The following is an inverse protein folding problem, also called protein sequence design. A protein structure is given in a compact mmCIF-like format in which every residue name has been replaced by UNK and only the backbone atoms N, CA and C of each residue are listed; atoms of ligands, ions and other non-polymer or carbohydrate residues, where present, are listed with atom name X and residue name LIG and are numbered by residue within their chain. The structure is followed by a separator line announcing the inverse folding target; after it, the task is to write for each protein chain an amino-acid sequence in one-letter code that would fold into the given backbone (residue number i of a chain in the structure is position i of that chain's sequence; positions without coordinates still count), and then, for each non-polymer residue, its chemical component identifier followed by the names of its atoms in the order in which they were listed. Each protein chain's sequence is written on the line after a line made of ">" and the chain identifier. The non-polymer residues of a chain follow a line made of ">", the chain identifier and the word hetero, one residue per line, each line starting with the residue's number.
data_IF_998473881528
#
_entry.id   IF_998473881528
#
_cell.length_a   1.000
_cell.length_b   1.000
_cell.length_c   1.000
_cell.angle_alpha   90.00
_cell.angle_beta   90.00
_cell.angle_gamma   90.00
#
_symmetry.space_group_name_H-M   'P 1'
#
loop_
_entity.id
_entity.type
_entity.pdbx_description
1 polymer ?
#
# COMPACT_ATOMS: atom_id res chain seq x y z
N UNK A 1 22.18 -11.89 4.92
CA UNK A 1 22.92 -10.99 4.02
C UNK A 1 21.55 -11.37 2.41
N UNK A 2 20.47 -10.52 2.28
CA UNK A 2 19.34 -11.17 1.39
C UNK A 2 20.60 -11.45 0.06
N UNK A 3 20.16 -13.02 -0.68
CA UNK A 3 20.25 -13.27 -1.47
C UNK A 3 20.38 -12.36 -3.19
N UNK A 4 21.31 -12.06 -4.07
CA UNK A 4 21.55 -10.95 -5.18
C UNK A 4 19.35 -11.02 -5.78
N UNK A 5 19.19 -12.30 -6.36
CA UNK A 5 17.79 -12.24 -6.70
C UNK A 5 16.61 -11.62 -5.97
N UNK A 6 16.68 -12.24 -4.23
CA UNK A 6 15.78 -10.99 -3.29
C UNK A 6 15.54 -10.08 -3.53
N UNK A 7 17.52 -9.35 -3.88
CA UNK A 7 17.73 -7.81 -3.65
C UNK A 7 17.20 -7.40 -4.91
N UNK A 8 17.12 -7.74 -6.16
CA UNK A 8 16.88 -7.30 -7.10
C UNK A 8 15.04 -7.21 -7.22
N UNK A 9 14.43 -8.74 -7.16
CA UNK A 9 13.38 -8.78 -6.82
C UNK A 9 12.35 -7.59 -5.70
N UNK A 10 12.81 -6.98 -4.88
CA UNK A 10 12.12 -5.98 -4.01
C UNK A 10 12.50 -4.82 -5.02
N UNK A 11 14.05 -4.40 -5.22
CA UNK A 11 13.82 -2.92 -6.93
C UNK A 11 12.94 -3.45 -7.83
N UNK A 12 12.46 -4.43 -8.15
CA UNK A 12 11.21 -4.67 -9.45
C UNK A 12 9.85 -4.06 -8.43
N UNK A 13 9.99 -5.07 -7.38
CA UNK A 13 8.42 -4.53 -6.72
C UNK A 13 8.70 -2.88 -6.67
N UNK A 14 9.57 -2.66 -6.26
CA UNK A 14 9.45 -0.74 -5.66
C UNK A 14 9.00 -0.04 -7.61
N UNK A 15 9.55 -0.59 -8.43
CA UNK A 15 9.32 -0.42 -9.97
C UNK A 15 8.06 -0.20 -10.57
N UNK A 16 7.17 -1.49 -9.87
CA UNK A 16 5.65 -1.82 -10.02
C UNK A 16 6.12 -2.68 -11.40
N UNK A 17 7.11 -3.36 -11.50
CA UNK A 17 7.74 -4.59 -12.45
C UNK A 17 7.37 -5.71 -11.87
N UNK A 18 5.69 -5.91 -11.37
CA UNK A 18 5.89 -7.40 -10.41
C UNK A 18 5.96 -8.82 -11.25
N UNK A 19 5.71 -8.82 -12.60
CA UNK A 19 5.66 -10.04 -13.13
C UNK A 19 7.58 -10.23 -13.42
N UNK A 20 8.30 -9.60 -13.77
CA UNK A 20 9.43 -9.52 -13.45
C UNK A 20 10.06 -9.32 -11.78
N UNK A 21 9.70 -9.57 -11.38
CA UNK A 21 10.03 -9.25 -9.80
C UNK A 21 9.86 -10.96 -9.13
N UNK A 22 8.64 -11.69 -9.61
CA UNK A 22 8.22 -12.90 -8.99
C UNK A 22 9.45 -13.83 -10.58
N UNK A 23 9.63 -13.65 -11.35
CA UNK A 23 10.12 -14.13 -11.98
C UNK A 23 11.71 -14.57 -11.56
N UNK A 24 12.11 -13.34 -11.10
CA UNK A 24 13.93 -13.25 -10.44
C UNK A 24 13.75 -13.94 -9.65
N UNK A 25 12.48 -13.98 -8.52
CA UNK A 25 12.91 -14.64 -7.45
C UNK A 25 12.54 -16.33 -7.55
N UNK A 26 11.88 -16.75 -8.60
CA UNK A 26 12.06 -17.82 -8.45
C UNK A 26 10.83 -18.75 -7.61
N UNK A 27 10.30 -19.95 -7.91
CA UNK A 27 8.91 -20.37 -7.47
C UNK A 27 9.24 -20.71 -5.68
N UNK A 28 10.81 -21.14 -5.41
CA UNK A 28 10.81 -21.36 -4.10
C UNK A 28 11.56 -20.81 -2.68
N UNK A 29 12.17 -19.67 -3.97
CA UNK A 29 12.94 -18.48 -3.11
C UNK A 29 11.96 -17.59 -2.12
N UNK A 30 12.45 -17.12 -1.08
CA UNK A 30 11.73 -15.89 -0.14
C UNK A 30 10.38 -15.93 -0.43
N UNK A 31 9.52 -17.10 0.05
CA UNK A 31 7.71 -17.33 -0.06
C UNK A 31 7.32 -16.22 0.39
N UNK A 32 7.65 -15.63 1.64
CA UNK A 32 6.82 -14.01 1.98
C UNK A 32 6.91 -12.52 1.31
N UNK A 33 8.79 -12.60 0.35
CA UNK A 33 8.71 -11.51 -0.30
C UNK A 33 7.66 -11.96 -1.57
N UNK A 34 7.46 -13.30 -1.90
CA UNK A 34 7.05 -13.38 -3.40
C UNK A 34 5.27 -13.74 -2.81
N UNK A 35 4.34 -13.82 -1.97
CA UNK A 35 3.42 -13.45 -1.52
C UNK A 35 2.79 -11.74 -1.68
N UNK A 36 4.21 -11.21 -1.10
CA UNK A 36 4.29 -9.73 -0.81
C UNK A 36 3.90 -8.73 -2.19
N UNK A 37 4.95 -9.62 -3.26
CA UNK A 37 4.69 -8.79 -4.57
C UNK A 37 3.41 -9.33 -5.33
N UNK A 38 2.99 -10.76 -4.92
CA UNK A 38 1.49 -10.80 -5.65
C UNK A 38 0.68 -10.37 -5.11
N UNK A 39 0.86 -9.88 -3.91
CA UNK A 39 -0.69 -8.86 -3.02
C UNK A 39 -0.29 -7.53 -4.07
N UNK A 40 1.42 -7.04 -3.82
CA UNK A 40 0.65 -5.73 -4.30
C UNK A 40 0.50 -5.40 -6.13
N UNK A 41 0.82 -6.63 -6.66
CA UNK A 41 0.26 -6.90 -8.17
C UNK A 41 -0.94 -6.48 -8.10
N UNK A 42 -1.95 -7.56 -7.53
CA UNK A 42 -3.02 -7.13 -7.09
C UNK A 42 -3.82 -6.48 -6.88
N UNK A 43 -3.08 -5.45 -5.89
CA UNK A 43 -3.98 -4.13 -5.34
C UNK A 43 -3.84 -2.89 -6.43
N UNK A 44 -2.47 -3.19 -7.34
CA UNK A 44 -2.53 -1.75 -8.18
C UNK A 44 -2.90 -2.02 -9.45
N UNK A 45 -2.69 -3.76 -9.86
CA UNK A 45 -3.60 -4.33 -11.16
C UNK A 45 -4.99 -4.18 -11.38
N UNK A 46 -5.86 -4.56 -9.93
CA UNK A 46 -6.72 -5.04 -9.63
C UNK A 46 -7.04 -6.45 -10.70
N UNK A 47 -5.84 -7.47 -10.52
CA UNK A 47 -5.44 -8.49 -11.55
C UNK A 47 -4.63 -9.47 -10.98
N UNK A 48 -4.76 -10.99 -11.20
CA UNK A 48 -4.03 -11.99 -10.37
C UNK A 48 -4.60 -11.99 -8.85
N UNK A 49 -5.82 -12.22 -8.30
CA UNK A 49 -6.09 -12.37 -7.20
C UNK A 49 -5.57 -13.85 -6.48
N UNK A 50 -6.27 -14.76 -7.90
CA UNK A 50 -5.92 -15.84 -7.13
C UNK A 50 -4.40 -16.71 -6.80
N UNK A 51 -3.59 -16.15 -7.86
CA UNK A 51 -2.05 -16.32 -7.40
C UNK A 51 -1.89 -15.54 -6.34
N UNK A 52 -2.51 -14.78 -5.86
CA UNK A 52 -1.93 -13.68 -4.73
C UNK A 52 -2.78 -14.78 -3.27
N UNK A 53 -3.53 -15.13 -3.55
CA UNK A 53 -4.20 -15.74 -2.73
C UNK A 53 -3.16 -17.36 -2.75
N UNK A 54 -3.06 -18.16 -3.56
CA UNK A 54 -2.20 -18.87 -3.22
C UNK A 54 -1.03 -18.88 -2.55
N UNK A 55 -0.29 -17.45 -2.99
CA UNK A 55 1.47 -17.09 -2.60
C UNK A 55 1.17 -17.05 -1.05
N UNK A 56 -0.07 -16.85 -0.58
CA UNK A 56 -0.17 -15.92 1.09
C UNK A 56 -0.78 -17.42 1.76
N UNK A 57 -1.69 -18.58 1.02
CA UNK A 57 -1.84 -19.28 1.41
C UNK A 57 -0.14 -20.49 1.78
N UNK A 58 0.31 -20.52 0.77
CA UNK A 58 1.82 -21.46 1.27
C UNK A 58 2.63 -20.68 2.61
N UNK A 59 2.41 -19.86 2.84
CA UNK A 59 3.03 -19.09 4.27
C UNK A 59 2.59 -19.73 5.79
N UNK A 60 3.29 -19.80 6.59
CA UNK A 60 3.03 -20.47 8.05
C UNK A 60 1.96 -19.54 8.58
N UNK A 61 0.59 -19.93 8.52
CA UNK A 61 -0.35 -18.88 9.11
C UNK A 61 0.11 -18.49 10.11
N UNK A 62 0.82 -18.73 10.98
CA UNK A 62 1.10 -18.27 11.94
C UNK A 62 2.29 -17.26 11.88
N UNK A 63 2.59 -17.24 11.31
CA UNK A 63 3.49 -15.42 10.68
C UNK A 63 2.32 -14.32 10.68
N UNK A 64 3.89 -13.23 11.48
CA UNK A 64 2.72 -11.78 11.19
C UNK A 64 2.70 -11.29 9.66
N UNK A 65 3.61 -11.78 8.70
CA UNK A 65 3.73 -11.85 7.27
C UNK A 65 2.14 -12.10 6.78
N UNK A 66 1.98 -13.64 6.91
CA UNK A 66 0.85 -14.18 6.81
C UNK A 66 -0.78 -13.72 7.28
N UNK A 67 -0.58 -13.24 8.67
CA UNK A 67 -1.81 -12.66 9.20
C UNK A 67 -1.61 -11.02 8.26
N UNK A 68 -0.83 -10.44 8.21
CA UNK A 68 -1.37 -9.09 7.50
C UNK A 68 -1.40 -9.40 5.78
N UNK A 69 -0.82 -10.41 5.19
CA UNK A 69 -1.14 -10.14 3.81
C UNK A 69 -2.50 -10.77 3.37
N UNK A 70 -2.97 -11.68 4.24
CA UNK A 70 -4.27 -12.44 4.46
C UNK A 70 -5.38 -10.93 4.69
N UNK A 71 -4.81 -10.17 6.01
CA UNK A 71 -5.86 -9.48 5.92
C UNK A 71 -5.95 -8.03 4.86
N UNK A 72 -4.79 -8.18 3.76
CA UNK A 72 -4.80 -6.97 2.84
C UNK A 72 -5.80 -7.26 1.79
N UNK A 73 -5.32 -8.58 1.95
CA UNK A 73 -6.30 -9.50 0.51
C UNK A 73 -8.13 -9.12 0.84
N UNK A 74 -8.57 -9.58 1.75
CA UNK A 74 -9.58 -9.52 2.58
C UNK A 74 -10.14 -8.12 2.14
N UNK A 75 -9.09 -6.76 2.74
CA UNK A 75 -9.41 -5.53 2.85
C UNK A 75 -9.59 -5.35 1.01
N UNK A 76 -8.93 -5.31 0.16
CA UNK A 76 -8.92 -5.01 -0.93
C UNK A 76 -9.78 -5.61 -1.82
N UNK A 77 -10.88 -7.04 -1.79
CA UNK A 77 -11.83 -7.13 -1.88
C UNK A 77 -12.70 -6.03 -1.57
N UNK A 78 -13.52 -5.42 -0.44
CA UNK A 78 -14.04 -4.68 0.57
C UNK A 78 -13.82 -3.25 -0.50
N UNK A 79 -12.54 -3.40 -0.78
CA UNK A 79 -12.37 -1.72 -1.42
C UNK A 79 -12.51 -1.45 -3.04
N UNK A 80 -12.40 -2.62 -3.57
CA UNK A 80 -12.33 -2.48 -5.00
C UNK A 80 -13.50 -3.02 -5.37
N UNK A 81 -14.60 -3.80 -4.30
CA UNK A 81 -15.71 -4.43 -4.86
C UNK A 81 -15.55 -6.00 -5.51
N UNK A 82 -14.75 -6.26 -5.55
CA UNK A 82 -13.74 -7.50 -6.63
C UNK A 82 -14.27 -8.85 -5.44
N UNK A 83 -15.03 -9.82 -6.15
CA UNK A 83 -15.45 -11.02 -5.55
C UNK A 83 -15.54 -10.79 -3.51
N UNK A 84 -16.76 -9.61 -3.17
CA UNK A 84 -16.15 -9.57 -1.40
C UNK A 84 -16.94 -10.68 -0.70
N UNK A 85 -16.22 -11.12 0.30
CA UNK A 85 -16.76 -12.30 1.00
C UNK A 85 -17.47 -11.47 2.14
N UNK A 86 -18.28 -12.67 2.55
CA UNK A 86 -19.39 -12.01 3.98
C UNK A 86 -18.35 -11.92 5.18
N UNK A 87 -17.17 -12.66 5.36
CA UNK A 87 -16.33 -12.79 6.06
C UNK A 87 -15.54 -11.84 6.39
N UNK A 88 -14.98 -10.99 4.80
CA UNK A 88 -14.03 -10.09 4.36
C UNK A 88 -13.53 -9.14 6.20
N UNK A 89 -14.86 -8.65 6.16
CA UNK A 89 -14.03 -7.41 7.14
C UNK A 89 -13.72 -7.70 8.34
N UNK A 90 -13.99 -8.81 8.64
CA UNK A 90 -13.91 -9.42 10.48
C UNK A 90 -12.75 -10.06 9.62
N UNK A 91 -12.13 -11.17 8.83
CA UNK A 91 -11.11 -11.42 8.54
C UNK A 91 -9.87 -10.70 8.72
N UNK A 92 -10.21 -9.15 8.27
CA UNK A 92 -9.26 -8.43 7.67
C UNK A 92 -8.79 -7.70 9.18
N UNK A 93 -9.76 -7.39 10.06
CA UNK A 93 -9.50 -6.76 11.47
C UNK A 93 -8.77 -8.01 12.09
N UNK A 94 -9.14 -9.49 12.35
CA UNK A 94 -8.70 -10.27 13.02
C UNK A 94 -7.28 -10.19 12.84
N UNK A 95 -6.88 -10.25 11.24
CA UNK A 95 -5.04 -10.80 10.51
C UNK A 95 -4.30 -9.39 11.40
N UNK A 96 -4.87 -8.05 10.97
CA UNK A 96 -4.37 -6.59 11.00
C UNK A 96 -3.99 -7.04 12.62
N UNK A 97 -4.74 -7.22 13.73
CA UNK A 97 -4.68 -7.29 15.11
C UNK A 97 -3.72 -8.92 15.12
N UNK A 98 -3.79 -9.57 14.38
CA UNK A 98 -2.78 -10.89 15.25
C UNK A 98 -1.30 -10.27 14.46
N UNK A 99 -1.50 -10.04 13.19
CA UNK A 99 0.00 -9.03 13.14
C UNK A 99 0.95 -7.94 13.82
N UNK A 100 -0.35 -6.70 14.19
CA UNK A 100 0.26 -6.14 15.20
C UNK A 100 0.59 -7.29 16.78
N UNK A 101 -0.16 -7.59 17.06
CA UNK A 101 0.30 -8.92 18.35
C UNK A 101 1.48 -9.63 18.21
N UNK A 102 1.77 -10.39 17.34
CA UNK A 102 2.74 -11.21 17.17
C UNK A 102 4.07 -10.56 15.86
N UNK A 103 3.65 -10.01 15.91
CA UNK A 103 5.09 -9.15 14.72
C UNK A 103 6.34 -8.40 15.77
N UNK A 104 7.39 -8.32 14.81
CA UNK A 104 8.45 -6.80 15.47
C UNK A 104 7.61 -5.91 15.30
N UNK A 105 8.30 -4.61 16.30
CA UNK A 105 7.53 -3.41 16.74
C UNK A 105 7.77 -2.53 14.53
N UNK A 106 7.80 -2.74 13.85
CA UNK A 106 7.69 -2.55 12.48
C UNK A 106 7.00 -2.81 12.05
N UNK A 107 6.70 -4.26 12.25
CA UNK A 107 5.93 -5.01 11.07
C UNK A 107 4.18 -4.47 12.44
N UNK A 108 4.68 -4.19 13.53
CA UNK A 108 2.99 -3.60 14.00
C UNK A 108 3.00 -1.96 13.53
N UNK A 109 3.89 -1.50 13.46
CA UNK A 109 3.96 -0.28 12.58
C UNK A 109 2.94 -0.26 11.06
N UNK A 110 3.32 -1.20 10.61
CA UNK A 110 2.21 -1.71 8.87
C UNK A 110 0.73 -2.13 9.62
N UNK A 111 0.94 -3.17 10.82
CA UNK A 111 -0.31 -3.51 10.52
C UNK A 111 -1.25 -2.92 11.70
N UNK A 112 -1.01 -1.72 12.05
CA UNK A 112 -1.22 -0.62 12.45
C UNK A 112 -2.26 0.34 11.80
N UNK A 113 -1.54 0.41 10.87
CA UNK A 113 -1.54 1.39 9.30
C UNK A 113 -2.64 1.27 8.78
N UNK A 114 -2.52 -0.46 8.20
CA UNK A 114 -3.38 -1.30 7.38
C UNK A 114 -4.51 -1.10 8.39
N UNK A 115 -4.56 -1.23 9.51
CA UNK A 115 -6.04 -1.51 10.62
C UNK A 115 -6.69 -0.32 10.80
N UNK A 116 -5.82 1.12 10.53
CA UNK A 116 -6.55 2.00 10.71
C UNK A 116 -7.09 2.51 9.26
N UNK A 117 -6.58 2.17 8.27
CA UNK A 117 -7.32 2.16 6.96
C UNK A 117 -8.10 1.44 6.85
N UNK A 118 -8.60 0.09 7.09
CA UNK A 118 -9.88 -0.89 7.18
C UNK A 118 -10.90 0.58 7.77
N UNK A 119 -10.54 0.90 8.93
CA UNK A 119 -11.62 1.55 9.77
C UNK A 119 -11.87 2.99 8.98
N UNK A 120 -11.24 3.60 8.16
CA UNK A 120 -11.52 4.92 7.69
C UNK A 120 -11.98 4.62 6.57
N UNK A 121 -11.84 3.58 5.53
CA UNK A 121 -12.60 3.51 3.72
C UNK A 121 -13.41 2.71 4.26
N UNK A 122 -13.59 1.62 5.08
CA UNK A 122 -14.44 0.43 5.06
C UNK A 122 -15.40 0.96 5.72
N UNK A 123 -15.07 1.17 7.15
CA UNK A 123 -16.44 1.21 8.53
C UNK A 123 -16.92 2.91 8.30
N UNK A 124 -16.12 3.40 7.48
CA UNK A 124 -16.18 5.02 7.85
C UNK A 124 -16.23 5.44 9.13
N UNK A 125 -15.38 5.10 10.03
CA UNK A 125 -14.95 5.75 11.50
C UNK A 125 -13.58 6.11 11.54
N UNK A 126 -13.56 7.52 11.38
CA UNK A 126 -12.39 8.37 11.65
C UNK A 126 -11.91 8.51 12.94
N UNK A 127 -12.57 7.97 13.89
CA UNK A 127 -12.13 8.24 15.21
C UNK A 127 -11.86 7.33 15.67
N UNK A 128 -12.11 5.98 15.26
CA UNK A 128 -11.32 4.43 15.50
C UNK A 128 -10.13 4.80 14.87
N UNK A 129 -10.04 5.16 13.60
CA UNK A 129 -8.47 5.18 12.70
C UNK A 129 -7.62 6.33 13.26
N UNK A 130 -7.91 7.36 13.67
CA UNK A 130 -6.79 7.97 14.17
C UNK A 130 -5.69 7.66 15.09
N UNK A 131 -6.32 7.09 16.36
CA UNK A 131 -4.85 6.70 17.52
C UNK A 131 -4.04 5.80 16.46
N UNK A 132 -4.58 5.01 15.73
CA UNK A 132 -3.58 4.05 15.45
C UNK A 132 -2.56 4.07 14.34
N UNK A 133 -3.34 5.12 13.09
CA UNK A 133 -2.41 6.49 12.37
C UNK A 133 -1.53 6.98 13.32
N UNK A 134 -1.58 7.31 14.45
CA UNK A 134 -0.90 8.12 15.22
C UNK A 134 0.37 7.33 15.78
N UNK A 135 0.08 5.89 16.19
CA UNK A 135 0.79 4.90 16.34
C UNK A 135 1.76 4.53 15.42
N UNK A 136 0.95 4.32 14.36
CA UNK A 136 1.77 3.91 13.30
C UNK A 136 3.21 5.03 13.23
N UNK A 137 2.79 6.29 12.63
CA UNK A 137 3.65 7.49 12.94
C UNK A 137 4.53 7.21 13.61
N UNK A 138 3.95 7.48 15.10
CA UNK A 138 4.72 6.81 16.08
C UNK A 138 6.83 5.81 15.45
N UNK A 139 6.17 4.85 15.36
CA UNK A 139 6.89 3.67 14.84
C UNK A 139 7.91 3.82 13.80
N UNK A 140 7.25 4.44 12.52
CA UNK A 140 7.43 4.63 11.31
C UNK A 140 8.94 6.27 11.78
N UNK A 141 8.62 6.89 12.40
CA UNK A 141 9.62 7.95 12.73
C UNK A 141 10.80 7.56 13.55
N UNK A 142 10.57 6.62 14.38
CA UNK A 142 11.17 6.26 15.56
C UNK A 142 12.41 5.01 14.74
N UNK A 143 11.92 4.51 13.41
CA UNK A 143 12.91 3.32 13.17
C UNK A 143 13.71 3.93 11.85
N UNK A 144 12.97 5.06 11.28
CA UNK A 144 13.01 5.85 9.87
C UNK A 144 13.00 5.34 9.12
N UNK A 145 11.44 4.88 9.20
CA UNK A 145 10.36 4.41 7.57
C UNK A 145 10.05 4.86 7.22
N UNK A 146 10.68 5.84 6.49
CA UNK A 146 9.96 7.01 5.45
C UNK A 146 8.48 6.05 4.57
N UNK A 147 8.59 5.33 4.53
CA UNK A 147 7.67 4.16 3.41
C UNK A 147 6.70 4.47 4.27
N UNK A 148 6.53 3.58 5.53
CA UNK A 148 5.49 3.89 6.14
C UNK A 148 5.19 5.10 6.00
N UNK A 149 5.98 6.21 7.12
CA UNK A 149 5.66 7.58 6.98
C UNK A 149 4.92 8.16 5.73
N UNK A 150 5.49 7.98 4.69
CA UNK A 150 4.81 8.12 3.42
C UNK A 150 3.13 8.09 2.94
N UNK A 151 2.68 6.42 3.71
CA UNK A 151 1.55 6.16 3.50
C UNK A 151 0.68 6.99 4.87
N UNK A 152 1.03 6.93 5.96
CA UNK A 152 0.42 7.50 7.15
C UNK A 152 -0.34 9.32 6.64
N UNK A 153 1.35 9.93 6.20
CA UNK A 153 0.84 11.35 6.04
C UNK A 153 0.06 11.41 5.08
N UNK A 154 -0.17 10.55 3.96
CA UNK A 154 -0.81 10.84 3.09
C UNK A 154 -2.54 10.83 3.72
N UNK A 155 -2.73 9.86 4.39
CA UNK A 155 -4.22 9.62 5.16
C UNK A 155 -4.29 10.71 6.08
N UNK A 156 -3.80 10.81 6.83
CA UNK A 156 -4.16 12.14 7.88
C UNK A 156 -4.00 13.38 7.10
N UNK A 157 -3.61 13.44 5.88
CA UNK A 157 -3.31 15.28 4.94
C UNK A 157 -4.93 15.11 4.66
N UNK A 158 -5.85 14.21 4.63
CA UNK A 158 -7.24 14.50 4.13
C UNK A 158 -8.37 14.84 5.62
N UNK A 159 -7.50 15.26 6.36
CA UNK A 159 -8.20 15.68 7.46
C UNK A 159 -7.88 16.98 8.10
N UNK A 160 -6.75 17.57 7.12
CA UNK A 160 -5.78 18.82 7.19
C UNK A 160 -7.08 19.72 6.47
N UNK A 161 -6.58 21.15 6.74
CA UNK A 161 -6.83 22.79 5.82
C UNK A 161 -6.45 22.54 4.97
N UNK A 162 -7.17 22.91 3.73
CA UNK A 162 -6.26 22.88 2.05
C UNK A 162 -4.91 23.08 1.90
N UNK A 163 -4.59 24.29 2.69
CA UNK A 163 -2.77 24.34 2.39
C UNK A 163 -2.11 23.58 3.29
N UNK A 164 -2.42 22.88 4.50
CA UNK A 164 -1.63 21.70 5.24
C UNK A 164 -2.09 20.56 4.52
N UNK A 165 -2.79 20.42 4.28
CA UNK A 165 -3.22 19.00 3.15
C UNK A 165 -2.31 19.08 2.23
N UNK A 166 -1.94 20.19 1.43
CA UNK A 166 -1.11 19.92 0.34
C UNK A 166 0.31 19.57 0.56
N UNK A 167 0.43 20.38 1.44
CA UNK A 167 1.90 20.41 2.06
C UNK A 167 2.42 18.78 2.46
N UNK A 168 1.27 18.26 2.93
CA UNK A 168 1.69 17.21 3.52
C UNK A 168 1.33 16.63 2.67
N UNK A 169 0.69 16.14 1.23
CA UNK A 169 0.35 15.38 0.27
C UNK A 169 1.82 15.43 -0.78
N UNK A 170 2.83 16.85 -0.86
CA UNK A 170 3.71 16.80 -1.19
C UNK A 170 4.88 16.26 -0.55
N UNK A 171 4.90 16.02 0.85
CA UNK A 171 5.65 15.62 1.55
C UNK A 171 5.75 13.76 1.56
N UNK A 172 4.10 13.62 1.21
CA UNK A 172 4.06 12.17 0.90
C UNK A 172 4.48 11.52 -0.33
N UNK A 173 4.65 12.55 -1.50
CA UNK A 173 4.85 12.62 -2.81
C UNK A 173 6.96 12.18 -2.88
N UNK A 174 7.12 13.36 -1.96
CA UNK A 174 8.72 13.41 -1.99
C UNK A 174 9.39 11.89 -1.37
N UNK A 175 8.67 11.48 -0.23
CA UNK A 175 9.35 10.33 0.43
C UNK A 175 9.11 9.14 -0.50
N UNK A 176 8.30 9.14 -1.10
CA UNK A 176 7.87 7.32 -2.37
C UNK A 176 8.82 7.94 -3.11
N UNK A 177 9.21 9.37 -3.93
CA UNK A 177 9.68 9.39 -5.02
C UNK A 177 11.29 8.86 -4.65
N UNK A 178 11.72 9.66 -3.43
CA UNK A 178 12.91 9.19 -3.04
C UNK A 178 13.42 7.38 -2.81
N UNK A 179 12.36 7.21 -2.41
CA UNK A 179 12.67 5.47 -1.89
C UNK A 179 12.32 4.42 -3.96
N UNK A 180 12.33 5.24 -4.38
CA UNK A 180 12.11 4.83 -6.22
C UNK A 180 10.80 3.93 -5.88
N UNK A 181 9.71 4.08 -5.21
CA UNK A 181 8.41 3.60 -4.98
C UNK A 181 7.18 4.31 -6.28
N UNK A 182 7.57 3.43 -7.49
CA UNK A 182 7.28 3.74 -8.30
C UNK A 182 5.20 4.20 -8.35
N UNK A 183 4.67 2.88 -8.44
CA UNK A 183 3.28 3.13 -7.94
C UNK A 183 3.10 3.75 -7.15
N UNK A 184 3.24 4.21 -6.38
CA UNK A 184 2.87 4.76 -5.00
C UNK A 184 3.13 6.40 -5.57
N UNK A 185 4.13 6.41 -6.01
CA UNK A 185 4.55 7.90 -6.78
C UNK A 185 3.60 8.14 -7.12
N UNK A 186 3.15 7.59 -8.43
CA UNK A 186 1.77 7.84 -9.18
C UNK A 186 1.08 8.36 -8.32
N UNK A 187 0.26 7.30 -7.66
CA UNK A 187 -0.89 7.35 -6.94
C UNK A 187 -0.39 8.88 -6.16
N UNK A 188 0.61 9.11 -5.23
CA UNK A 188 0.66 10.72 -4.78
C UNK A 188 0.50 11.58 -5.81
N UNK A 189 0.84 11.95 -7.06
CA UNK A 189 1.00 12.30 -8.08
C UNK A 189 -0.19 12.83 -8.49
N UNK A 190 -1.40 11.49 -8.80
CA UNK A 190 -2.65 11.78 -8.53
C UNK A 190 -3.81 12.37 -7.76
N UNK A 191 -3.48 12.06 -6.30
CA UNK A 191 -4.09 12.26 -5.21
C UNK A 191 -3.48 13.85 -5.23
N UNK A 192 -2.28 14.33 -5.07
CA UNK A 192 -2.19 15.76 -5.18
C UNK A 192 -2.19 16.59 -6.26
N UNK A 193 -2.31 16.14 -7.10
CA UNK A 193 -3.31 17.03 -8.81
C UNK A 193 -5.30 17.26 -8.20
N UNK A 194 -5.24 15.96 -7.78
CA UNK A 194 -6.43 16.16 -7.15
C UNK A 194 -7.47 16.71 -5.89
N UNK A 195 -6.07 17.30 -5.34
CA UNK A 195 -6.23 18.52 -4.07
C UNK A 195 -5.86 19.71 -4.63
N UNK A 196 -5.18 19.76 -5.78
CA UNK A 196 -4.81 21.36 -5.72
C UNK A 196 -5.94 21.98 -6.60
N UNK A 197 -6.08 23.38 -6.90
CA UNK A 197 -6.79 24.48 -6.99
C UNK A 197 -7.13 23.98 -9.07
N UNK A 198 -8.10 24.34 -9.76
CA UNK A 198 -7.87 23.83 -11.52
C UNK A 198 -6.84 24.53 -12.09
N UNK A 199 -7.14 25.77 -11.28
CA UNK A 199 -6.02 26.94 -11.85
C UNK A 199 -4.57 26.45 -11.77
N UNK A 200 -4.20 25.99 -10.89
CA UNK A 200 -3.00 25.66 -10.40
C UNK A 200 -1.83 25.12 -11.54
N UNK A 201 -0.75 25.45 -12.09
CA UNK A 201 -0.26 24.86 -12.94
C UNK A 201 0.78 23.70 -12.40
N UNK A 202 1.16 23.68 -11.16
CA UNK A 202 1.43 22.06 -10.56
C UNK A 202 0.63 20.83 -11.52
N UNK A 203 -0.90 20.88 -10.93
CA UNK A 203 -1.99 20.43 -11.26
C UNK A 203 -1.82 19.51 -12.90
N UNK A 204 -1.91 20.63 -13.59
CA UNK A 204 -1.50 20.26 -15.11
C UNK A 204 -0.66 19.29 -15.29
N UNK A 205 0.76 19.73 -14.93
CA UNK A 205 2.06 18.94 -14.64
C UNK A 205 2.04 17.41 -14.20
N UNK A 206 1.69 17.17 -12.56
CA UNK A 206 1.41 15.87 -12.28
C UNK A 206 0.46 15.11 -13.09
N UNK A 207 -0.81 15.57 -13.57
CA UNK A 207 -1.50 14.72 -14.42
C UNK A 207 -0.85 14.15 -15.49
N UNK A 208 0.13 15.28 -16.54
CA UNK A 208 0.82 14.96 -17.02
C UNK A 208 1.91 13.50 -17.18
N UNK A 209 2.25 13.56 -16.09
CA UNK A 209 3.44 13.32 -15.73
C UNK A 209 3.12 11.78 -14.91
N UNK A 210 1.98 11.40 -14.19
CA UNK A 210 1.12 10.25 -14.12
C UNK A 210 0.30 9.14 -14.36
N UNK A 211 -0.40 10.17 -15.47
CA UNK A 211 -1.27 9.22 -16.44
C UNK A 211 -0.27 8.32 -17.22
N UNK A 212 0.43 8.96 -18.33
CA UNK A 212 1.65 7.79 -19.07
C UNK A 212 2.55 6.17 -17.81
N UNK A 213 2.64 7.12 -16.86
CA UNK A 213 2.93 6.09 -15.88
C UNK A 213 1.72 5.04 -15.02
N UNK A 214 0.82 5.69 -15.10
CA UNK A 214 -0.23 4.86 -14.22
C UNK A 214 -0.85 3.33 -15.81
N UNK A 215 -1.05 3.92 -17.01
CA UNK A 215 -1.14 2.84 -18.25
C UNK A 215 0.08 2.45 -18.26
N UNK A 216 1.39 2.64 -18.03
CA UNK A 216 2.01 1.57 -18.16
C UNK A 216 1.99 0.50 -17.32
N UNK A 217 2.02 0.61 -16.34
CA UNK A 217 1.95 0.09 -15.31
C UNK A 217 0.17 -0.91 -14.89
N UNK A 218 -0.24 -0.21 -15.54
CA UNK A 218 -1.60 -0.75 -15.79
C UNK A 218 -2.35 -0.90 -14.28
N UNK A 219 -2.37 0.63 -14.01
CA UNK A 219 -3.17 0.91 -12.73
C UNK A 219 -4.65 1.89 -13.30
N UNK A 220 -5.58 0.89 -13.39
CA UNK A 220 -6.44 1.43 -14.56
C UNK A 220 -7.36 2.31 -13.20
N UNK A 221 -7.45 2.54 -11.50
CA UNK A 221 -7.90 2.87 -10.98
C UNK A 221 -7.86 4.65 -11.13
N UNK A 222 -6.59 4.79 -10.83
CA UNK A 222 -6.15 5.85 -11.55
C UNK A 222 -6.57 6.85 -12.67
N UNK A 223 -6.78 6.39 -13.54
CA UNK A 223 -7.41 6.73 -15.08
C UNK A 223 -8.91 6.96 -15.17
N UNK A 224 -9.62 8.08 -16.06
CA UNK A 224 -10.75 8.20 -15.92
C UNK A 224 -11.31 7.49 -16.47
N UNK A 225 -12.54 6.91 -16.04
CA UNK A 225 -13.54 5.77 -17.02
C UNK A 225 -13.89 6.43 -18.64
N UNK A 226 -13.69 5.75 -19.53
CA UNK A 226 -14.28 6.21 -20.94
C UNK A 226 -15.39 6.42 -20.48
#
# INVERSE_FOLDING_TARGET
>A
MLSDDTYVARRLQLLGEWDAALVTLGPDTDPELRAEIAVDRWFFRIEGHEEAEKAVAALDPASPTAHLLTARLAYSRLLFRRDPRADDRAVAEAGYRAAAESGDEKQRGWAEFHWAVLLDNIDQDPAGALPRYETALEIATKYGDGYLESYIIRHLALRKEPAERIAMLRRSLHLRAALGARPQTIAAQALLAANLPESDPERAELIRTFRPGAEELHIGWLLPED
#
